data_IF_196447703867
#
_entry.id   IF_196447703867
#
_cell.length_a   1.000
_cell.length_b   1.000
_cell.length_c   1.000
_cell.angle_alpha   90.00
_cell.angle_beta   90.00
_cell.angle_gamma   90.00
#
_symmetry.space_group_name_H-M   'P 1'
#
loop_
_entity.id
_entity.type
_entity.pdbx_description
1 polymer ?
#
# COMPACT_ATOMS: atom_id res chain seq x y z
N UNK A 1 -19.79 7.04 2.05
CA UNK A 1 -19.67 7.49 3.45
C UNK A 1 -19.16 6.09 3.58
N UNK A 2 -18.04 6.20 4.85
CA UNK A 2 -17.79 5.08 5.39
C UNK A 2 -18.78 4.55 6.21
N UNK A 3 -18.59 2.69 6.10
CA UNK A 3 -19.03 1.60 7.38
C UNK A 3 -19.12 1.70 8.66
N UNK A 4 -18.21 2.73 8.79
CA UNK A 4 -17.56 2.62 10.55
C UNK A 4 -17.70 4.34 10.91
N UNK A 5 -17.79 4.79 11.61
CA UNK A 5 -17.12 6.43 12.12
C UNK A 5 -16.24 6.52 12.11
N UNK A 6 -15.71 7.57 11.05
CA UNK A 6 -14.45 8.01 11.89
C UNK A 6 -13.75 8.40 13.57
N UNK A 7 -13.00 7.78 13.75
CA UNK A 7 -12.91 7.52 15.37
C UNK A 7 -12.19 9.14 15.44
N UNK A 8 -12.19 9.75 16.73
CA UNK A 8 -12.13 11.08 17.37
C UNK A 8 -11.36 10.38 18.74
N UNK A 9 -9.93 11.44 18.50
CA UNK A 9 -9.53 11.12 19.97
C UNK A 9 -9.97 11.64 21.30
N UNK A 10 -11.01 12.78 21.52
CA UNK A 10 -11.95 12.70 22.68
C UNK A 10 -12.24 12.09 23.31
N UNK A 11 -12.94 10.71 22.19
CA UNK A 11 -13.89 9.81 22.99
C UNK A 11 -12.87 8.60 22.72
N UNK A 12 -11.82 8.47 22.77
CA UNK A 12 -10.98 7.03 23.23
C UNK A 12 -10.71 7.17 24.90
N UNK A 13 -10.42 6.63 25.22
CA UNK A 13 -9.46 5.94 26.65
C UNK A 13 -8.14 6.59 26.25
N UNK A 14 -7.38 6.22 27.90
CA UNK A 14 -6.12 6.63 27.76
C UNK A 14 -5.55 6.08 26.62
N UNK A 15 -5.79 4.47 27.02
CA UNK A 15 -5.12 3.59 25.85
C UNK A 15 -4.90 3.51 24.35
N UNK A 16 -6.27 4.21 23.88
CA UNK A 16 -6.81 4.12 22.64
C UNK A 16 -6.08 5.82 22.23
N UNK A 17 -5.77 6.53 23.26
CA UNK A 17 -5.08 8.23 23.01
C UNK A 17 -3.96 8.14 22.47
N UNK A 18 -3.31 7.19 23.13
CA UNK A 18 -1.93 7.06 23.03
C UNK A 18 -1.44 6.16 21.97
N UNK A 19 -2.08 5.25 20.82
CA UNK A 19 -2.25 5.07 19.49
C UNK A 19 -2.60 6.05 19.05
N UNK A 20 -3.55 6.87 19.23
CA UNK A 20 -3.95 8.30 18.21
C UNK A 20 -2.25 9.01 17.74
N UNK A 21 -1.97 9.25 19.12
CA UNK A 21 -0.84 9.81 19.46
C UNK A 21 0.24 9.84 18.51
N UNK A 22 0.44 8.22 18.83
CA UNK A 22 1.65 7.68 18.11
C UNK A 22 1.45 7.90 16.49
N UNK A 23 -0.02 7.28 15.58
CA UNK A 23 -0.25 7.41 14.69
C UNK A 23 0.04 8.93 14.26
N UNK A 24 -0.35 9.78 14.51
CA UNK A 24 -0.19 11.16 13.77
C UNK A 24 0.92 11.66 14.19
N UNK A 25 1.90 11.18 15.03
CA UNK A 25 3.26 11.63 15.28
C UNK A 25 4.34 10.86 14.05
N UNK A 26 4.42 10.09 13.70
CA UNK A 26 5.14 9.10 12.73
C UNK A 26 4.32 9.30 11.16
N UNK A 27 2.97 9.96 10.96
CA UNK A 27 2.62 10.00 9.78
C UNK A 27 1.81 11.56 9.88
N UNK A 28 2.17 12.20 10.52
CA UNK A 28 1.83 13.67 10.59
C UNK A 28 0.39 14.29 10.90
N UNK A 29 -0.44 13.66 11.25
CA UNK A 29 -1.67 13.22 11.43
C UNK A 29 -2.86 12.15 11.09
N UNK A 30 -3.97 12.01 11.51
CA UNK A 30 -4.76 11.01 11.64
C UNK A 30 -5.82 11.43 10.36
N UNK A 31 -5.26 10.55 9.26
CA UNK A 31 -5.87 11.01 8.11
C UNK A 31 -7.15 9.73 8.36
N UNK A 32 -8.15 10.00 7.02
CA UNK A 32 -9.29 8.88 6.86
C UNK A 32 -9.07 7.71 7.03
N UNK A 33 -8.36 7.17 6.28
CA UNK A 33 -7.74 5.27 6.51
C UNK A 33 -7.77 5.09 7.91
N UNK A 34 -6.41 6.00 8.96
CA UNK A 34 -5.86 5.24 10.21
C UNK A 34 -7.25 5.80 10.98
N UNK A 35 -8.33 6.72 10.43
CA UNK A 35 -9.17 7.40 11.78
C UNK A 35 -10.39 6.09 11.97
N UNK A 36 -10.57 5.54 10.20
CA UNK A 36 -11.68 4.36 10.13
C UNK A 36 -10.93 3.00 10.79
N UNK A 37 -9.97 2.98 10.67
CA UNK A 37 -9.60 1.64 11.62
C UNK A 37 -8.95 1.62 12.92
N UNK A 38 -8.96 2.76 13.37
CA UNK A 38 -8.82 3.32 14.72
C UNK A 38 -10.07 2.54 15.72
N UNK A 39 -11.45 2.58 15.11
CA UNK A 39 -12.54 1.83 16.14
C UNK A 39 -11.90 0.90 16.57
N UNK A 40 -10.96 -0.26 16.24
CA UNK A 40 -10.71 -0.68 17.40
C UNK A 40 -8.43 -0.02 17.77
N UNK A 41 -8.43 0.52 18.41
CA UNK A 41 -7.19 1.01 18.86
C UNK A 41 -5.85 0.06 18.82
N UNK A 42 -5.86 -1.24 19.10
CA UNK A 42 -4.86 -2.33 19.32
C UNK A 42 -4.95 -3.08 17.74
N UNK A 43 -5.78 -3.00 17.66
CA UNK A 43 -5.82 -3.61 15.98
C UNK A 43 -5.00 -3.14 15.26
N UNK A 44 -5.60 -1.10 15.39
CA UNK A 44 -4.94 -0.20 14.88
C UNK A 44 -3.20 -0.07 14.91
N UNK A 45 -3.14 0.10 16.13
CA UNK A 45 -1.50 0.20 16.47
C UNK A 45 -0.76 -1.30 15.75
N UNK A 46 -0.71 -2.50 16.01
CA UNK A 46 -0.60 -3.60 15.22
C UNK A 46 -0.13 -3.48 14.24
N UNK A 47 -1.72 -2.90 12.98
CA UNK A 47 -1.11 -1.97 11.86
C UNK A 47 -0.42 -1.21 11.15
N UNK A 48 -0.78 -0.09 11.91
CA UNK A 48 0.21 1.31 12.14
C UNK A 48 1.87 0.39 12.46
N UNK A 49 2.43 -0.46 12.91
CA UNK A 49 3.58 -1.00 13.16
C UNK A 49 4.17 -1.39 11.72
N UNK A 50 3.44 -2.07 11.63
CA UNK A 50 3.45 -2.56 9.92
C UNK A 50 3.83 -1.84 9.10
N UNK A 51 3.07 -0.99 9.13
CA UNK A 51 2.62 -0.20 7.85
C UNK A 51 3.60 0.87 7.79
N UNK A 52 4.60 1.26 9.26
CA UNK A 52 5.76 1.64 9.79
C UNK A 52 6.54 1.06 9.35
N UNK A 53 7.14 0.26 9.44
CA UNK A 53 8.35 -0.82 8.38
C UNK A 53 7.80 -0.42 7.09
N UNK A 54 6.69 -1.09 6.16
CA UNK A 54 6.69 -0.98 5.22
C UNK A 54 6.96 0.78 4.26
N UNK A 55 6.42 1.79 5.14
CA UNK A 55 6.08 2.99 4.66
C UNK A 55 7.72 3.53 4.69
N UNK A 56 8.57 3.22 6.01
CA UNK A 56 9.36 4.67 6.35
C UNK A 56 11.19 3.82 6.81
N UNK A 57 10.84 2.27 6.98
CA UNK A 57 12.02 1.63 7.53
C UNK A 57 12.74 0.86 6.38
N UNK A 58 11.82 0.17 5.58
CA UNK A 58 11.77 -0.61 4.48
C UNK A 58 13.54 -0.27 3.49
N UNK A 59 14.42 -1.15 3.33
CA UNK A 59 15.52 -0.23 2.40
C UNK A 59 15.28 -0.29 1.27
N UNK A 60 14.10 -1.36 0.53
CA UNK A 60 13.83 -1.23 -0.72
C UNK A 60 14.16 0.31 -1.05
N UNK A 61 14.65 0.19 -2.69
CA UNK A 61 15.04 0.99 -3.61
C UNK A 61 13.06 1.68 -3.46
N UNK A 62 12.87 3.38 -3.55
CA UNK A 62 11.46 3.73 -3.94
C UNK A 62 11.14 3.71 -4.98
N UNK A 63 11.86 3.45 -6.48
CA UNK A 63 10.90 2.60 -7.37
C UNK A 63 10.51 1.24 -7.10
N UNK A 64 11.35 0.70 -6.81
CA UNK A 64 10.78 -0.87 -6.48
C UNK A 64 9.76 -0.70 -5.78
N UNK A 65 10.02 -0.41 -4.42
CA UNK A 65 8.46 0.06 -3.41
C UNK A 65 7.42 0.53 -4.18
N UNK A 66 7.71 1.77 -5.19
CA UNK A 66 6.49 2.44 -5.52
C UNK A 66 5.87 1.76 -6.41
N UNK A 67 6.43 0.56 -7.58
CA UNK A 67 5.61 -0.58 -8.36
C UNK A 67 4.99 -1.56 -7.63
N UNK A 68 5.50 -2.40 -6.35
CA UNK A 68 4.68 -2.75 -5.41
C UNK A 68 3.68 -2.55 -4.96
N UNK A 69 3.90 -1.44 -4.05
CA UNK A 69 2.65 -0.73 -3.99
C UNK A 69 1.13 -0.46 -4.63
N UNK A 70 1.80 -0.03 -5.99
CA UNK A 70 0.54 0.11 -7.14
C UNK A 70 0.31 -0.79 -7.43
N UNK A 71 1.07 -1.99 -7.89
CA UNK A 71 0.78 -3.19 -8.10
C UNK A 71 -0.25 -3.80 -6.97
N UNK A 72 0.00 -4.04 -6.13
CA UNK A 72 -0.78 -4.77 -4.95
C UNK A 72 -2.24 -3.65 -4.26
N UNK A 73 -1.88 -2.21 -4.56
CA UNK A 73 -3.48 -1.56 -4.83
C UNK A 73 -4.07 -1.67 -5.65
N UNK A 74 -3.98 -1.54 -6.87
CA UNK A 74 -4.47 -2.22 -8.31
C UNK A 74 -5.33 -3.47 -8.06
N UNK A 75 -4.49 -4.44 -7.85
CA UNK A 75 -5.43 -5.78 -7.20
C UNK A 75 -6.20 -6.03 -6.61
N UNK A 76 -6.25 -4.67 -4.98
CA UNK A 76 -6.99 -4.97 -4.53
C UNK A 76 -8.26 -4.09 -4.64
N UNK A 77 -8.47 -3.22 -5.97
CA UNK A 77 -8.82 -2.56 -6.16
C UNK A 77 -9.26 -1.50 -5.37
N UNK A 78 -8.18 -1.32 -4.69
CA UNK A 78 -8.10 -0.04 -3.43
C UNK A 78 -7.74 1.22 -4.35
N UNK A 79 -9.39 1.77 -4.30
CA UNK A 79 -9.01 3.28 -4.82
C UNK A 79 -8.81 4.36 -3.87
N UNK A 80 -8.41 4.25 -2.53
CA UNK A 80 -8.20 5.09 -1.64
C UNK A 80 -6.30 5.21 -1.84
N UNK A 81 -5.72 4.13 -1.57
CA UNK A 81 -4.43 3.48 -1.46
C UNK A 81 -4.01 3.66 -3.02
N UNK A 82 -4.54 3.39 -3.82
CA UNK A 82 -4.00 3.85 -5.43
C UNK A 82 -4.04 5.49 -5.97
N UNK A 83 -5.19 6.14 -4.89
CA UNK A 83 -4.61 7.66 -5.39
C UNK A 83 -3.67 8.04 -4.70
N UNK A 84 -3.66 7.84 -3.37
CA UNK A 84 -2.34 8.54 -2.39
C UNK A 84 -1.28 8.15 -2.54
N UNK A 85 -1.06 7.73 -3.55
CA UNK A 85 0.20 6.97 -3.15
C UNK A 85 0.79 7.36 -4.70
N UNK A 86 -0.09 7.64 -6.09
CA UNK A 86 0.36 8.32 -7.00
C UNK A 86 1.62 8.94 -7.33
N UNK A 87 1.64 10.47 -6.26
CA UNK A 87 2.55 11.56 -6.50
C UNK A 87 3.65 10.98 -5.74
N UNK A 88 3.83 9.61 -4.61
CA UNK A 88 5.07 9.02 -4.36
C UNK A 88 5.89 8.36 -5.54
N UNK A 89 4.84 7.75 -6.19
CA UNK A 89 5.33 6.59 -6.97
C UNK A 89 6.26 7.87 -8.31
N UNK A 90 5.43 8.80 -8.61
CA UNK A 90 5.92 10.26 -9.64
C UNK A 90 7.27 10.30 -9.35
N UNK A 91 7.15 10.80 -7.84
CA UNK A 91 8.83 11.19 -7.13
C UNK A 91 9.67 9.92 -7.20
N UNK A 92 9.25 8.93 -7.41
CA UNK A 92 10.04 7.65 -7.45
C UNK A 92 10.77 7.00 -8.78
N UNK A 93 10.04 8.64 -9.82
CA UNK A 93 10.40 8.18 -11.49
C UNK A 93 9.51 7.24 -11.94
N UNK A 94 8.70 6.30 -10.96
CA UNK A 94 7.46 6.26 -12.40
C UNK A 94 7.25 7.38 -13.42
N UNK A 95 6.73 6.78 -14.72
CA UNK A 95 6.09 7.49 -15.84
C UNK A 95 4.35 7.72 -15.55
N UNK A 96 4.07 8.82 -16.25
CA UNK A 96 2.30 8.89 -16.35
C UNK A 96 2.14 7.12 -17.16
N UNK A 97 3.07 6.48 -18.09
CA UNK A 97 3.10 5.26 -18.72
C UNK A 97 3.06 4.20 -18.20
N UNK A 98 4.11 4.07 -17.00
CA UNK A 98 4.23 3.16 -16.33
C UNK A 98 3.22 2.69 -15.26
N UNK A 99 2.85 3.97 -14.60
CA UNK A 99 1.62 4.16 -13.56
C UNK A 99 0.05 3.96 -14.55
N UNK A 100 -0.11 4.09 -15.74
CA UNK A 100 -0.87 3.64 -16.48
C UNK A 100 -1.13 2.34 -16.68
N UNK A 101 0.26 1.41 -16.89
CA UNK A 101 0.33 0.16 -17.58
C UNK A 101 0.08 -0.28 -16.11
N UNK A 102 -0.15 -0.12 -14.91
CA UNK A 102 -0.71 -0.79 -13.77
C UNK A 102 -2.04 -0.55 -13.84
N UNK A 103 -2.38 0.36 -14.27
CA UNK A 103 -4.19 0.49 -14.29
C UNK A 103 -4.35 -0.08 -14.46
N UNK A 104 -4.04 -0.02 -16.26
CA UNK A 104 -4.88 -0.59 -17.56
C UNK A 104 -4.78 -2.54 -17.30
N UNK A 105 -3.99 -3.07 -16.06
CA UNK A 105 -3.37 -4.40 -16.13
C UNK A 105 -3.15 -4.87 -17.54
N UNK A 106 -2.10 -3.91 -18.26
CA UNK A 106 -0.93 -4.30 -18.71
C UNK A 106 0.15 -4.65 -18.26
N UNK A 107 0.58 -4.58 -17.26
CA UNK A 107 1.83 -5.57 -16.28
C UNK A 107 1.74 -6.81 -16.14
N UNK A 108 2.25 -7.72 -16.43
CA UNK A 108 3.72 -6.56 -16.16
C UNK A 108 4.38 -6.75 -18.03
N UNK A 109 3.39 -6.76 -18.36
CA UNK A 109 3.71 -6.24 -20.08
C UNK A 109 4.03 -5.14 -20.68
N UNK A 110 3.68 -4.36 -19.94
CA UNK A 110 3.51 -2.84 -20.22
C UNK A 110 4.33 -2.12 -19.37
N UNK A 111 5.36 -2.60 -18.73
CA UNK A 111 6.83 -2.36 -17.88
C UNK A 111 7.76 -2.87 -18.50
N UNK A 112 8.95 -2.54 -17.98
CA UNK A 112 10.19 -2.55 -18.62
C UNK A 112 11.49 -3.07 -17.23
N UNK A 113 12.05 -3.70 -17.63
CA UNK A 113 13.15 -4.06 -16.67
C UNK A 113 12.77 -4.63 -15.68
N UNK A 114 13.39 -3.92 -14.28
CA UNK A 114 13.19 -4.31 -13.00
C UNK A 114 11.67 -4.53 -12.52
N UNK A 115 11.05 -3.33 -13.06
CA UNK A 115 9.83 -2.54 -12.67
C UNK A 115 8.70 -4.22 -13.22
N UNK A 116 8.67 -4.93 -14.28
CA UNK A 116 8.37 -5.71 -15.18
C UNK A 116 8.45 -6.91 -14.14
N UNK A 117 9.85 -7.35 -13.56
CA UNK A 117 9.41 -7.95 -12.83
C UNK A 117 9.18 -8.09 -11.34
N UNK A 118 9.27 -6.78 -10.93
CA UNK A 118 8.59 -6.64 -9.36
C UNK A 118 7.25 -6.85 -9.96
N UNK A 119 6.38 -6.29 -10.75
CA UNK A 119 4.90 -6.62 -10.73
C UNK A 119 4.50 -7.49 -10.96
N UNK A 120 5.23 -8.13 -12.08
CA UNK A 120 4.89 -10.05 -12.21
C UNK A 120 5.28 -10.54 -10.96
N UNK A 121 5.86 -10.79 -10.32
CA UNK A 121 5.99 -11.28 -8.64
C UNK A 121 4.56 -11.10 -8.04
N UNK A 122 4.53 -9.36 -8.24
CA UNK A 122 3.29 -9.30 -7.11
C UNK A 122 1.87 -9.60 -7.42
N UNK A 123 1.79 -9.58 -9.41
CA UNK A 123 0.69 -10.09 -9.61
C UNK A 123 0.58 -12.01 -9.35
N UNK A 124 1.49 -12.58 -9.66
CA UNK A 124 1.26 -13.92 -9.85
C UNK A 124 1.26 -14.37 -8.04
N UNK A 125 1.48 -13.38 -7.11
CA UNK A 125 1.53 -13.97 -5.50
C UNK A 125 -0.12 -13.68 -5.37
N UNK A 126 -0.69 -12.26 -5.88
CA UNK A 126 -2.09 -11.62 -5.54
C UNK A 126 -3.21 -12.80 -6.37
N UNK A 127 -3.00 -12.90 -7.46
CA UNK A 127 -4.16 -13.78 -8.49
C UNK A 127 -3.63 -15.11 -8.57
N UNK A 128 -2.71 -16.15 -8.19
CA UNK A 128 -2.24 -17.49 -8.20
C UNK A 128 -1.84 -18.21 -6.85
N UNK A 129 -1.68 -16.74 -5.74
CA UNK A 129 -1.18 -17.26 -4.16
C UNK A 129 0.19 -18.66 -4.70
N UNK A 130 0.96 -18.21 -5.26
CA UNK A 130 1.99 -18.97 -6.03
C UNK A 130 2.69 -17.57 -6.92
N UNK A 131 4.41 -18.20 -6.67
CA UNK A 131 5.07 -17.39 -7.40
C UNK A 131 6.40 -18.45 -7.88
N UNK A 132 6.29 -18.54 -9.45
CA UNK A 132 7.18 -19.33 -10.02
C UNK A 132 8.40 -19.05 -9.91
N UNK A 133 9.52 -20.39 -9.52
CA UNK A 133 10.76 -20.54 -9.40
C UNK A 133 11.44 -19.55 -10.78
N UNK A 134 11.43 -19.42 -11.43
CA UNK A 134 11.40 -18.22 -12.48
C UNK A 134 11.08 -17.01 -12.20
N UNK A 135 9.53 -16.34 -11.73
CA UNK A 135 9.51 -15.45 -11.15
C UNK A 135 10.37 -14.38 -9.96
N UNK A 136 10.65 -15.94 -8.87
CA UNK A 136 11.35 -15.85 -7.81
C UNK A 136 12.84 -15.25 -8.19
N UNK A 137 12.91 -16.35 -8.86
CA UNK A 137 14.31 -15.60 -9.09
C UNK A 137 15.08 -14.81 -9.85
N UNK A 138 14.10 -13.91 -11.13
CA UNK A 138 14.18 -12.91 -11.09
C UNK A 138 14.39 -11.57 -10.70
N UNK A 139 13.18 -11.78 -9.34
CA UNK A 139 13.36 -10.35 -8.34
C UNK A 139 14.50 -10.57 -7.13
N UNK A 140 15.10 -11.85 -6.96
CA UNK A 140 16.21 -12.83 -6.43
C UNK A 140 17.25 -11.75 -6.65
N UNK A 141 17.51 -11.85 -7.94
CA UNK A 141 18.55 -11.22 -8.80
C UNK A 141 18.35 -9.30 -8.97
N UNK A 142 17.54 -9.03 -8.42
CA UNK A 142 17.27 -7.64 -8.42
C UNK A 142 17.56 -7.23 -6.87
N UNK A 143 17.10 -8.15 -5.42
CA UNK A 143 16.66 -7.78 -4.38
C UNK A 143 17.31 -8.19 -3.06
N UNK A 144 18.04 -9.70 -3.64
CA UNK A 144 18.14 -10.39 -3.04
C UNK A 144 17.35 -11.27 -1.77
N UNK A 145 17.65 -12.04 -1.08
CA UNK A 145 16.24 -13.00 -0.03
C UNK A 145 16.01 -11.84 0.76
N UNK A 146 16.89 -10.88 1.40
CA UNK A 146 16.40 -10.09 2.46
C UNK A 146 15.38 -8.99 1.76
N UNK A 147 15.83 -8.71 0.84
CA UNK A 147 14.97 -7.30 -0.23
C UNK A 147 13.55 -8.45 -0.88
N UNK A 148 13.56 -9.19 -1.20
CA UNK A 148 11.99 -10.24 -1.21
C UNK A 148 11.50 -10.18 -0.09
N UNK A 149 11.68 -10.48 1.09
CA UNK A 149 11.30 -10.26 2.55
C UNK A 149 10.37 -9.01 2.45
N UNK A 150 11.44 -7.91 2.47
CA UNK A 150 10.89 -6.62 2.66
C UNK A 150 9.84 -6.09 1.93
N UNK A 151 9.82 -6.69 0.48
CA UNK A 151 8.77 -6.65 -0.78
C UNK A 151 7.43 -7.25 -0.16
N UNK A 152 7.47 -8.63 0.34
CA UNK A 152 6.59 -9.19 0.58
C UNK A 152 5.64 -8.84 1.68
N UNK A 153 6.30 -7.46 2.92
CA UNK A 153 5.98 -6.77 3.92
C UNK A 153 4.67 -5.90 3.11
N UNK A 154 6.25 -5.14 2.04
CA UNK A 154 5.21 -3.95 1.53
C UNK A 154 4.10 -4.43 0.98
N UNK A 155 3.48 -5.39 0.11
CA UNK A 155 2.85 -5.88 -0.66
C UNK A 155 1.90 -6.50 0.84
N UNK A 156 1.62 -6.95 1.55
CA UNK A 156 1.13 -7.47 2.87
C UNK A 156 0.32 -6.42 3.05
N UNK A 157 1.30 -5.27 3.36
CA UNK A 157 0.70 -4.08 4.31
C UNK A 157 -0.30 -3.38 3.47
N UNK A 158 0.38 -3.08 2.14
CA UNK A 158 -0.71 -2.35 0.92
C UNK A 158 -1.65 -3.05 0.64
N UNK A 159 -1.65 -4.17 0.00
CA UNK A 159 -2.36 -5.11 -0.30
C UNK A 159 -3.70 -5.06 0.68
N UNK A 160 -3.11 -5.31 2.33
CA UNK A 160 -4.60 -5.56 3.64
C UNK A 160 -5.08 -4.07 4.18
N UNK A 161 -4.28 -2.97 3.64
CA UNK A 161 -4.59 -1.89 3.73
C UNK A 161 -6.02 -1.09 2.87
N UNK A 162 -5.57 -2.02 1.80
CA UNK A 162 -6.16 -1.60 0.42
C UNK A 162 -7.94 -2.25 0.43
N UNK A 163 -7.82 -3.55 0.90
CA UNK A 163 -8.76 -4.36 0.78
C UNK A 163 -9.57 -3.68 2.43
N UNK A 164 -9.30 -3.36 3.09
CA UNK A 164 -9.66 -2.71 4.56
C UNK A 164 -10.41 -1.38 4.18
N UNK A 165 -9.63 -0.52 3.90
CA UNK A 165 -10.56 0.75 3.44
C UNK A 165 -11.81 0.46 2.16
N UNK A 166 -11.11 -0.12 1.55
CA UNK A 166 -12.49 -0.75 0.52
C UNK A 166 -13.94 -1.04 1.35
N UNK A 167 -13.27 -2.61 2.09
CA UNK A 167 -14.46 -2.74 2.96
C UNK A 167 -15.12 -1.98 4.05
N UNK A 168 -14.43 -1.33 4.16
CA UNK A 168 -14.97 -0.15 5.19
C UNK A 168 -15.59 1.23 4.22
N UNK A 169 -15.31 1.14 2.95
CA UNK A 169 -16.12 2.42 2.25
C UNK A 169 -15.63 3.82 2.45
N UNK A 170 -14.26 3.35 2.79
CA UNK A 170 -13.44 5.12 3.10
C UNK A 170 -13.47 6.02 2.02
N UNK A 171 -13.66 7.03 2.33
CA UNK A 171 -13.87 7.90 1.26
C UNK A 171 -12.20 8.89 1.41
N UNK A 172 -11.64 9.01 0.47
CA UNK A 172 -10.46 10.00 -0.30
C UNK A 172 -10.50 11.31 0.62
N UNK A 173 -9.45 11.98 0.61
CA UNK A 173 -9.18 12.89 2.02
C UNK A 173 -10.18 13.68 0.83
N UNK A 174 -10.29 15.06 1.74
CA UNK A 174 -11.61 16.18 1.18
C UNK A 174 -10.72 16.49 -0.32
N UNK A 175 -11.50 17.03 -1.18
CA UNK A 175 -10.87 17.72 -2.37
C UNK A 175 -9.91 16.84 -3.51
N UNK A 176 -9.55 15.62 -3.16
CA UNK A 176 -8.85 14.47 -3.96
C UNK A 176 -9.27 13.80 -4.53
N UNK A 177 -9.41 14.23 -5.88
CA UNK A 177 -9.90 13.49 -7.63
C UNK A 177 -9.13 12.16 -7.05
N UNK A 178 -10.32 10.96 -7.64
CA UNK A 178 -10.36 9.57 -7.61
C UNK A 178 -9.42 9.34 -8.88
N UNK A 179 -8.28 8.63 -8.53
CA UNK A 179 -7.38 8.34 -9.51
C UNK A 179 -7.57 6.86 -10.67
N UNK A 180 -8.17 6.16 -9.62
CA UNK A 180 -8.88 4.62 -9.83
C UNK A 180 -10.64 4.59 -10.43
N UNK A 181 -10.27 5.22 -11.80
CA UNK A 181 -11.60 5.30 -12.84
C UNK A 181 -11.64 3.94 -13.25
N UNK A 182 -12.95 3.35 -13.60
CA UNK A 182 -13.31 2.12 -14.11
C UNK A 182 -13.63 2.68 -15.42
#
# INVERSE_FOLDING_TARGET
MARVPFATRDNMDAAGQAVWDEIETSRGGVQRNYAAILNNPQAASNFAHLGGYARFETPLPPRVKAVAVLTAAREACGHYVWTVNQPAARNAGLTDADIAAIHEYRAPNGLSGDDAAISGFVIELLRQHRVSDATFEAVRSILGDAGIVDMLVVVAYYHGLAHSLQALAVELPEGTADALTY
#
